data_IF_268616619508
#
_entry.id   IF_268616619508
#
_cell.length_a   1.000
_cell.length_b   1.000
_cell.length_c   1.000
_cell.angle_alpha   90.00
_cell.angle_beta   90.00
_cell.angle_gamma   90.00
#
_symmetry.space_group_name_H-M   'P 1'
#
loop_
_entity.id
_entity.type
_entity.pdbx_description
1 polymer ?
#
# COMPACT_ATOMS: atom_id res chain seq x y z
N UNK A 1 14.99 -5.07 4.98
CA UNK A 1 13.58 -4.99 5.45
C UNK A 1 12.44 -5.78 5.01
N UNK A 2 11.90 -6.93 5.69
CA UNK A 2 10.86 -7.74 4.81
C UNK A 2 9.72 -7.34 5.16
N UNK A 3 8.33 -7.34 4.43
CA UNK A 3 7.27 -7.10 4.57
C UNK A 3 6.96 -7.83 6.51
N UNK A 4 7.48 -9.03 6.63
CA UNK A 4 6.92 -9.90 7.58
C UNK A 4 7.36 -8.71 9.15
N UNK A 5 8.86 -8.30 8.91
CA UNK A 5 9.19 -7.18 9.63
C UNK A 5 8.46 -6.16 10.37
N UNK A 6 8.02 -6.07 9.03
CA UNK A 6 6.76 -4.86 9.17
C UNK A 6 5.40 -5.06 10.13
N UNK A 7 5.00 -6.13 10.11
CA UNK A 7 3.80 -6.67 10.72
C UNK A 7 3.54 -6.42 12.18
N UNK A 8 2.80 -6.01 12.71
CA UNK A 8 3.19 -5.25 14.30
C UNK A 8 3.27 -4.34 14.42
N UNK A 9 3.90 -3.23 13.74
CA UNK A 9 4.91 -1.89 13.92
C UNK A 9 3.42 -0.91 13.63
N UNK A 10 3.84 0.00 14.33
CA UNK A 10 2.99 1.11 14.34
C UNK A 10 3.50 2.60 13.22
N UNK A 11 2.50 2.60 12.46
CA UNK A 11 2.79 3.73 11.47
C UNK A 11 3.07 4.99 12.40
N UNK A 12 4.02 5.63 12.00
CA UNK A 12 4.45 6.98 12.88
C UNK A 12 4.30 8.27 11.49
N UNK A 13 4.48 7.96 10.41
CA UNK A 13 4.30 9.10 8.96
C UNK A 13 4.05 8.73 7.72
N UNK A 14 3.64 9.44 6.99
CA UNK A 14 3.43 8.78 5.42
C UNK A 14 3.84 9.95 4.99
N UNK A 15 4.51 9.89 3.51
CA UNK A 15 4.52 10.78 2.93
C UNK A 15 4.26 10.19 1.56
N UNK A 16 4.34 11.26 0.50
CA UNK A 16 4.00 10.25 -0.53
C UNK A 16 4.93 11.64 -1.66
N UNK A 17 5.17 10.81 -3.27
CA UNK A 17 5.30 10.95 -4.34
C UNK A 17 4.58 10.53 -5.38
N UNK A 18 3.95 11.66 -6.60
CA UNK A 18 2.88 11.95 -7.61
C UNK A 18 3.88 12.61 -8.71
N UNK A 19 3.87 11.50 -9.37
CA UNK A 19 4.11 12.01 -10.72
C UNK A 19 2.90 12.16 -11.94
N UNK A 20 2.38 12.80 -12.17
CA UNK A 20 1.48 13.13 -13.31
C UNK A 20 1.56 12.39 -14.69
N UNK A 21 2.59 12.24 -15.06
CA UNK A 21 2.95 11.59 -16.01
C UNK A 21 4.31 11.24 -16.12
N UNK A 22 4.39 9.54 -16.58
CA UNK A 22 5.86 9.22 -16.01
C UNK A 22 5.98 8.82 -17.71
N UNK A 23 7.58 7.98 -18.25
CA UNK A 23 7.86 8.04 -19.38
C UNK A 23 6.81 7.26 -20.38
N UNK A 24 5.39 6.31 -20.15
CA UNK A 24 4.93 5.74 -20.59
C UNK A 24 3.25 5.99 -20.21
N UNK A 25 2.52 7.65 -20.22
CA UNK A 25 2.13 7.83 -19.97
C UNK A 25 0.86 7.59 -19.20
N UNK A 26 1.51 6.86 -17.98
CA UNK A 26 0.90 6.34 -16.60
C UNK A 26 0.89 7.46 -15.51
N UNK A 27 0.04 7.83 -14.93
CA UNK A 27 0.35 8.34 -13.25
C UNK A 27 0.80 7.47 -12.32
N UNK A 28 1.50 8.12 -11.43
CA UNK A 28 2.09 7.21 -10.63
C UNK A 28 2.25 8.19 -8.85
N UNK A 29 1.40 7.44 -8.15
CA UNK A 29 1.53 7.67 -6.77
C UNK A 29 1.92 6.88 -6.10
N UNK A 30 2.86 6.98 -4.86
CA UNK A 30 3.91 6.17 -4.27
C UNK A 30 3.98 6.58 -3.01
N UNK A 31 2.99 6.06 -2.07
CA UNK A 31 3.78 6.24 -0.77
C UNK A 31 4.60 5.99 -0.05
N UNK A 32 5.09 6.63 1.12
CA UNK A 32 6.44 6.03 1.90
C UNK A 32 5.58 6.13 3.56
N UNK A 33 6.02 4.72 3.90
CA UNK A 33 5.00 5.17 5.34
C UNK A 33 6.61 4.88 5.88
N UNK A 34 6.72 5.60 6.95
CA UNK A 34 7.61 5.45 8.50
C UNK A 34 7.25 5.00 9.71
N UNK A 35 7.32 3.87 9.85
CA UNK A 35 7.16 2.83 11.20
C UNK A 35 8.21 2.71 12.22
N UNK A 36 7.62 1.91 13.59
CA UNK A 36 8.28 2.59 14.63
C UNK A 36 9.67 2.04 14.47
N UNK A 37 10.56 2.49 15.33
CA UNK A 37 12.31 2.15 14.97
C UNK A 37 12.62 3.02 13.66
N UNK A 38 12.15 4.24 12.89
CA UNK A 38 12.06 4.55 12.30
C UNK A 38 12.41 4.07 10.83
N UNK A 39 12.28 2.68 10.06
CA UNK A 39 12.19 2.18 9.62
C UNK A 39 11.29 2.99 8.21
N UNK A 40 11.36 2.55 6.75
CA UNK A 40 10.69 3.01 5.65
C UNK A 40 10.47 2.00 5.17
N UNK A 41 8.89 2.08 4.60
CA UNK A 41 8.36 0.81 4.26
C UNK A 41 7.40 1.24 2.66
N UNK A 42 7.20 0.42 1.56
CA UNK A 42 6.47 1.15 0.97
C UNK A 42 5.22 -0.03 0.69
N UNK A 43 4.32 0.35 -0.18
CA UNK A 43 3.38 -0.99 -0.15
C UNK A 43 3.77 -1.73 -1.23
N UNK A 44 3.84 -2.99 -1.00
CA UNK A 44 4.55 -3.69 -1.67
C UNK A 44 3.86 -3.94 -3.27
N UNK A 45 4.17 -4.77 -4.04
CA UNK A 45 3.75 -5.78 -4.91
C UNK A 45 3.53 -7.13 -4.49
N UNK A 46 5.11 -7.77 -4.25
CA UNK A 46 5.29 -8.84 -3.86
C UNK A 46 5.15 -9.28 -2.46
N UNK A 47 4.80 -10.90 -2.14
CA UNK A 47 4.57 -11.18 -1.26
C UNK A 47 6.11 -11.22 -0.73
N UNK A 48 7.39 -11.67 -1.28
CA UNK A 48 8.59 -11.82 -1.02
C UNK A 48 9.60 -9.92 -0.91
N UNK A 49 8.87 -8.82 -0.97
CA UNK A 49 9.53 -7.19 -1.79
C UNK A 49 10.63 -7.09 -0.14
N UNK A 50 11.72 -6.96 -0.59
CA UNK A 50 12.21 -6.19 0.31
C UNK A 50 12.83 -4.72 -0.06
N UNK A 51 12.49 -3.51 1.15
CA UNK A 51 12.90 -2.47 0.62
C UNK A 51 14.33 -2.64 0.74
N UNK A 52 15.03 -1.82 0.00
CA UNK A 52 15.77 -0.93 -0.34
C UNK A 52 15.99 0.48 0.62
N UNK A 53 16.44 0.48 1.65
CA UNK A 53 16.36 1.22 2.81
C UNK A 53 16.96 2.92 2.38
N UNK A 54 18.86 2.29 1.33
CA UNK A 54 18.90 3.84 1.13
C UNK A 54 18.04 4.16 -0.02
N UNK A 55 17.61 3.88 -1.17
CA UNK A 55 16.80 3.94 -1.85
C UNK A 55 15.50 4.68 -1.59
N UNK A 56 14.62 3.74 -0.83
CA UNK A 56 13.73 4.31 0.08
C UNK A 56 13.53 5.52 0.50
N UNK A 57 14.70 5.62 1.41
CA UNK A 57 14.97 7.22 2.19
C UNK A 57 15.47 7.80 1.33
N UNK A 58 15.70 7.96 0.07
CA UNK A 58 16.40 9.62 -0.71
C UNK A 58 14.74 9.73 -1.42
N UNK A 59 13.88 8.84 -1.86
CA UNK A 59 12.81 9.02 -2.24
C UNK A 59 12.04 9.68 -1.22
N UNK A 60 12.00 9.57 -0.22
CA UNK A 60 11.25 9.49 1.03
C UNK A 60 11.41 11.19 1.64
N UNK A 61 12.98 11.47 1.16
CA UNK A 61 13.67 13.00 1.90
C UNK A 61 12.63 14.10 0.44
N UNK A 62 12.81 13.21 -0.51
CA UNK A 62 11.80 14.32 -1.78
C UNK A 62 10.57 13.86 -1.61
N UNK A 63 9.72 13.30 -0.68
CA UNK A 63 8.23 13.39 -0.61
C UNK A 63 7.62 13.98 -0.39
N UNK A 64 6.87 14.59 -0.65
CA UNK A 64 5.93 15.45 -0.24
C UNK A 64 5.17 14.68 1.45
N UNK A 65 4.87 15.81 2.44
CA UNK A 65 3.95 15.44 3.13
C UNK A 65 2.00 15.46 2.94
N UNK A 66 2.24 14.60 3.39
CA UNK A 66 0.22 14.29 3.44
C UNK A 66 -0.72 15.03 3.86
N UNK A 67 -1.18 16.16 3.17
CA UNK A 67 -2.10 17.13 4.22
C UNK A 67 -3.71 16.25 4.20
N UNK A 68 -4.02 15.46 4.33
CA UNK A 68 -5.09 14.92 4.04
C UNK A 68 -5.79 14.17 5.35
N UNK A 69 -7.23 14.44 5.97
CA UNK A 69 -7.87 13.93 7.23
C UNK A 69 -7.51 12.13 7.17
N UNK A 70 -7.30 11.73 6.13
CA UNK A 70 -7.14 9.97 6.11
C UNK A 70 -5.90 9.74 6.33
N UNK A 71 -4.77 10.29 6.75
CA UNK A 71 -3.36 9.94 7.27
C UNK A 71 -3.62 10.25 9.09
N UNK A 72 -4.43 10.81 9.48
CA UNK A 72 -4.69 11.16 10.66
C UNK A 72 -5.79 9.73 11.02
N UNK A 73 -6.38 9.15 10.03
CA UNK A 73 -6.98 7.96 10.22
C UNK A 73 -6.01 6.83 10.56
N UNK A 74 -5.06 6.44 10.08
CA UNK A 74 -3.74 5.68 9.48
C UNK A 74 -2.85 6.09 10.86
N UNK A 75 -2.24 7.14 10.92
CA UNK A 75 -0.88 7.36 12.20
C UNK A 75 -1.36 6.82 13.39
N UNK A 76 -0.57 6.44 14.05
CA UNK A 76 -0.25 5.41 15.08
C UNK A 76 -1.54 4.49 15.65
N UNK A 77 -1.17 3.74 14.44
CA UNK A 77 -1.97 2.29 13.59
C UNK A 77 -1.09 1.34 13.76
N UNK A 78 -1.04 0.62 14.16
CA UNK A 78 -0.36 -1.33 14.14
C UNK A 78 -0.87 -1.92 12.88
N UNK A 79 0.28 -2.03 12.08
CA UNK A 79 0.25 -3.14 10.73
C UNK A 79 -0.22 -4.37 10.83
N UNK A 80 -0.96 -5.10 10.91
CA UNK A 80 -1.87 -6.14 11.23
C UNK A 80 -1.22 -7.14 9.95
N UNK A 81 -1.62 -7.09 8.76
CA UNK A 81 -1.45 -7.99 7.71
C UNK A 81 -1.57 -7.21 6.48
N UNK A 82 -0.85 -7.75 5.36
CA UNK A 82 -0.56 -7.63 3.85
C UNK A 82 -1.73 -8.35 3.23
N UNK A 83 -2.86 -8.16 2.20
CA UNK A 83 -3.66 -8.73 1.34
C UNK A 83 -3.28 -8.54 -0.38
N UNK A 84 -2.71 -10.01 -0.48
CA UNK A 84 -2.33 -9.62 -2.31
C UNK A 84 -3.79 -10.35 -3.17
N UNK A 85 -3.89 -9.86 -4.33
CA UNK A 85 -4.70 -10.14 -5.24
C UNK A 85 -3.96 -11.89 -5.87
N UNK A 86 -4.82 -12.16 -6.64
CA UNK A 86 -4.83 -13.34 -7.11
C UNK A 86 -5.43 -13.83 -8.19
N UNK A 87 -4.86 -14.34 -9.37
CA UNK A 87 -5.34 -14.33 -10.39
C UNK A 87 -5.42 -16.28 -11.16
N UNK A 88 -6.04 -17.00 -10.50
CA UNK A 88 -6.19 -18.61 -11.10
C UNK A 88 -4.85 -19.08 -9.78
N UNK A 89 -4.28 -18.40 -8.72
CA UNK A 89 -3.87 -18.68 -8.29
C UNK A 89 -2.60 -17.96 -8.31
N UNK A 90 -2.16 -17.45 -9.17
CA UNK A 90 -0.80 -17.28 -9.47
C UNK A 90 -1.58 -14.96 -9.16
N UNK A 91 -0.13 -14.53 -8.54
CA UNK A 91 -0.07 -13.25 -8.37
C UNK A 91 -0.17 -12.35 -9.35
N UNK A 92 -0.91 -11.85 -8.91
CA UNK A 92 -1.26 -10.29 -9.60
C UNK A 92 -0.17 -9.51 -9.60
N UNK A 93 0.80 -9.37 -10.25
CA UNK A 93 1.94 -8.25 -10.27
C UNK A 93 1.33 -6.84 -10.19
N UNK A 94 0.75 -6.66 -11.14
CA UNK A 94 -0.01 -5.26 -11.40
C UNK A 94 -0.33 -4.21 -10.33
N UNK A 95 -1.03 -5.57 -9.12
CA UNK A 95 -1.96 -4.58 -7.92
C UNK A 95 -0.58 -4.45 -6.93
N UNK A 96 -1.23 -3.54 -6.39
CA UNK A 96 -0.43 -3.09 -5.06
C UNK A 96 -0.79 -3.98 -3.71
N UNK A 97 -0.13 -4.12 -2.85
CA UNK A 97 -1.10 -5.19 -1.96
C UNK A 97 -2.15 -4.47 -0.81
N UNK A 98 -2.89 -4.56 -0.17
CA UNK A 98 -3.64 -3.61 0.94
C UNK A 98 -3.39 -4.11 2.12
N UNK A 99 -2.59 -3.45 2.88
CA UNK A 99 -2.46 -3.10 4.11
C UNK A 99 -3.28 -3.16 4.84
N UNK A 100 -3.56 -4.01 6.24
CA UNK A 100 -4.78 -3.74 6.92
C UNK A 100 -4.10 -3.39 8.38
N UNK A 101 -4.98 -2.51 8.79
CA UNK A 101 -4.27 -1.72 10.17
C UNK A 101 -5.33 -2.25 11.20
N UNK A 102 -5.01 -2.54 12.48
CA UNK A 102 -6.16 -2.37 14.01
C UNK A 102 -6.76 -1.85 14.15
N UNK A 103 -7.34 -1.19 13.16
CA UNK A 103 -9.05 -0.25 13.58
C UNK A 103 -9.79 -0.98 12.32
N UNK A 104 -9.24 -1.84 11.29
CA UNK A 104 -10.46 -2.57 10.97
C UNK A 104 -10.59 -1.71 9.44
N UNK A 105 -9.29 -0.63 9.20
CA UNK A 105 -9.16 0.01 7.84
C UNK A 105 -8.30 -0.79 6.82
N UNK A 106 -8.16 -0.32 5.46
CA UNK A 106 -7.24 -1.26 4.93
C UNK A 106 -6.78 -0.13 3.70
N UNK A 107 -5.77 -0.16 3.69
CA UNK A 107 -4.97 1.22 2.50
C UNK A 107 -4.05 0.23 1.61
N UNK A 108 -4.19 1.13 0.80
CA UNK A 108 -3.59 0.47 -0.96
C UNK A 108 -3.41 2.05 -1.74
N UNK A 109 -2.68 1.77 -2.93
CA UNK A 109 -2.74 2.98 -4.12
C UNK A 109 -3.14 2.18 -5.30
N UNK A 110 -3.77 3.36 -5.94
CA UNK A 110 -4.39 2.89 -6.92
C UNK A 110 -3.48 3.73 -7.99
N UNK A 111 -2.82 3.58 -8.98
CA UNK A 111 -2.17 3.86 -10.90
C UNK A 111 -3.09 3.45 -11.27
N UNK A 112 -3.17 4.79 -12.45
CA UNK A 112 -3.82 4.72 -13.91
C UNK A 112 -3.50 5.90 -14.74
N UNK A 113 -3.89 5.01 -16.02
CA UNK A 113 -3.54 6.23 -17.18
C UNK A 113 -3.44 8.05 -16.84
N UNK A 114 -2.94 8.21 -17.73
CA UNK A 114 -2.99 10.23 -17.80
C UNK A 114 -4.46 10.78 -18.30
N UNK A 115 -4.56 11.41 -17.25
CA UNK A 115 -5.88 12.03 -16.79
C UNK A 115 -6.86 11.91 -16.39
N UNK A 116 -6.57 10.58 -15.52
CA UNK A 116 -7.54 9.84 -14.49
C UNK A 116 -7.07 11.23 -12.79
N UNK A 117 -8.43 11.38 -12.18
CA UNK A 117 -8.27 11.47 -11.09
C UNK A 117 -7.89 10.61 -9.89
N UNK A 118 -7.96 9.78 -10.10
CA UNK A 118 -8.24 8.19 -8.67
C UNK A 118 -7.13 7.72 -8.44
N UNK A 119 -5.66 8.82 -8.83
CA UNK A 119 -4.69 7.85 -8.08
C UNK A 119 -4.16 8.99 -6.74
N UNK A 120 -4.46 8.08 -6.03
CA UNK A 120 -4.18 8.28 -4.61
C UNK A 120 -3.88 7.21 -3.63
N UNK A 121 -3.45 7.49 -2.40
CA UNK A 121 -3.55 6.69 -1.29
C UNK A 121 -5.00 6.70 -0.72
N UNK A 122 -5.62 5.32 -1.49
CA UNK A 122 -6.92 4.97 -1.04
C UNK A 122 -7.50 4.00 0.11
N UNK A 123 -8.24 4.05 0.73
CA UNK A 123 -8.52 3.51 2.05
C UNK A 123 -10.17 2.94 1.87
N UNK A 124 -10.35 1.72 2.79
CA UNK A 124 -11.64 1.31 3.04
C UNK A 124 -11.52 0.47 4.29
N UNK A 125 -12.84 0.60 4.73
CA UNK A 125 -13.87 -0.09 6.19
C UNK A 125 -13.34 -1.32 5.97
N UNK A 126 -13.41 -2.20 6.58
CA UNK A 126 -13.36 -3.98 6.94
C UNK A 126 -14.70 -4.37 6.04
N UNK A 127 -16.08 -3.16 6.08
CA UNK A 127 -17.57 -3.40 5.16
C UNK A 127 -17.09 -3.79 3.50
N UNK A 128 -16.09 -2.74 3.23
CA UNK A 128 -16.03 -2.51 1.74
C UNK A 128 -15.00 -3.51 1.45
N UNK A 129 -14.42 -3.41 2.43
CA UNK A 129 -12.80 -4.74 1.90
C UNK A 129 -13.92 -5.95 1.68
N UNK A 130 -14.55 -6.46 2.39
CA UNK A 130 -15.18 -7.33 2.23
C UNK A 130 -15.93 -7.90 1.18
N UNK A 131 -16.93 -6.38 0.69
CA UNK A 131 -17.43 -5.94 -0.47
C UNK A 131 -16.60 -5.95 -1.53
N UNK A 132 -15.23 -5.61 -1.87
CA UNK A 132 -14.24 -6.00 -2.72
C UNK A 132 -13.93 -7.44 -2.71
N UNK A 133 -13.70 -8.05 -2.33
CA UNK A 133 -13.37 -9.51 -2.12
C UNK A 133 -14.33 -10.27 -2.35
N UNK A 134 -16.18 -9.80 -2.60
CA UNK A 134 -17.21 -10.56 -2.91
C UNK A 134 -17.42 -9.82 -4.74
N UNK A 135 -16.95 -9.22 -4.41
CA UNK A 135 -17.37 -8.44 -6.24
C UNK A 135 -16.19 -8.90 -6.76
N UNK A 136 -14.80 -9.46 -6.56
CA UNK A 136 -14.10 -9.37 -7.66
C UNK A 136 -14.41 -10.32 -8.81
N UNK A 137 -14.05 -10.42 -10.04
CA UNK A 137 -14.22 -11.81 -10.84
C UNK A 137 -13.89 -13.49 -9.99
N UNK A 138 -14.49 -13.92 -10.60
CA UNK A 138 -14.63 -15.37 -9.73
C UNK A 138 -13.31 -16.32 -9.60
N UNK A 139 -12.25 -15.79 -11.15
CA UNK A 139 -11.00 -16.14 -11.47
C UNK A 139 -10.08 -15.26 -10.52
N UNK A 140 -10.34 -14.23 -9.73
CA UNK A 140 -9.26 -13.64 -8.91
C UNK A 140 -9.68 -13.58 -6.91
N UNK A 141 -8.84 -13.82 -6.78
CA UNK A 141 -9.07 -13.59 -5.08
C UNK A 141 -7.89 -13.02 -4.35
N UNK A 142 -8.20 -12.52 -3.12
CA UNK A 142 -7.47 -11.32 -1.80
C UNK A 142 -7.75 -12.65 -1.00
N UNK A 143 -5.81 -12.69 -0.92
CA UNK A 143 -5.29 -14.02 0.02
C UNK A 143 -4.64 -12.71 0.99
N UNK A 144 -4.80 -13.01 2.04
CA UNK A 144 -3.94 -12.07 3.38
C UNK A 144 -1.82 -12.89 3.44
N UNK A 145 -1.29 -12.30 3.58
CA UNK A 145 0.00 -12.70 3.81
C UNK A 145 0.40 -14.13 5.06
N UNK A 146 0.58 -15.25 4.18
CA UNK A 146 1.28 -16.34 5.47
C UNK A 146 2.01 -16.61 5.50
N UNK A 147 2.44 -15.66 6.72
CA UNK A 147 3.48 -15.70 7.73
C UNK A 147 3.99 -17.87 8.07
N UNK A 148 5.17 -17.67 7.10
CA UNK A 148 5.71 -19.20 7.56
C UNK A 148 6.53 -19.51 8.54
#
# INVERSE_FOLDING_TARGET
>A
MTLTDSIGKIITEIKYCYNPENKYGLQEFESFIKIDNDKLIQIPYFPTEEWNESETLKKFELARKVESKLIELILNLKIINYHFKYFENELDEMEKAIIELENGLYITEKNGPFGLTDVDLHSMHTIEFLKLKENIESEFEIKPLIIQ
#
